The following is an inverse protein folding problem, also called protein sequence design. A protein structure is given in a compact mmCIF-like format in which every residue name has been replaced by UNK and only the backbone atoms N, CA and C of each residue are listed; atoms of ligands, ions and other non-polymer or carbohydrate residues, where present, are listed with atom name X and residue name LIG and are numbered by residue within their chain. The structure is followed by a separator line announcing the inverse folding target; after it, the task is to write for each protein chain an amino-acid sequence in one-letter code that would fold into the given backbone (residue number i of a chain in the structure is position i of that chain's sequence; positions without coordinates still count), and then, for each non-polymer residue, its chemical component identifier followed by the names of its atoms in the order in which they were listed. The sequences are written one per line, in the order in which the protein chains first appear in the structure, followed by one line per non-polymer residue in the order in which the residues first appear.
data_IF_892359458603
#
_entry.id   IF_892359458603
#
_cell.length_a   1.000
_cell.length_b   1.000
_cell.length_c   1.000
_cell.angle_alpha   90.00
_cell.angle_beta   90.00
_cell.angle_gamma   90.00
#
_symmetry.space_group_name_H-M   'P 1'
#
loop_
_entity.id
_entity.type
_entity.pdbx_description
1 polymer ?
#
# COMPACT_ATOMS: atom_id res chain seq x y z
N UNK A 1 -6.44 8.19 0.92
CA UNK A 1 -5.37 7.70 0.00
C UNK A 1 -5.12 6.43 -0.58
N UNK A 2 -4.83 5.93 -2.01
CA UNK A 2 -4.37 4.20 -2.03
C UNK A 2 -2.96 4.01 -1.63
N UNK A 3 -3.18 2.54 -0.61
CA UNK A 3 -2.24 2.05 -0.19
C UNK A 3 -1.87 0.81 -0.60
N UNK A 4 -0.93 0.20 -1.31
CA UNK A 4 -0.44 -0.81 -1.33
C UNK A 4 0.48 -1.53 -0.53
N UNK A 5 0.13 -2.59 0.31
CA UNK A 5 1.31 -2.70 1.42
C UNK A 5 0.45 -4.53 1.63
N UNK A 6 1.95 -5.52 1.15
CA UNK A 6 0.99 -6.63 1.33
C UNK A 6 1.13 -7.30 2.56
N UNK A 7 1.85 -6.77 3.47
CA UNK A 7 2.27 -6.96 4.57
C UNK A 7 1.49 -6.56 5.42
N UNK A 8 0.84 -5.40 4.96
CA UNK A 8 -0.27 -4.93 5.92
C UNK A 8 -1.85 -5.43 5.41
N UNK A 9 -1.98 -5.53 4.74
CA UNK A 9 -3.36 -5.60 3.53
C UNK A 9 -3.58 -7.13 3.23
N UNK A 10 -2.00 -7.82 2.57
CA UNK A 10 -2.48 -9.12 2.26
C UNK A 10 -3.07 -9.37 0.86
N UNK A 11 -3.10 -9.95 0.25
CA UNK A 11 -3.46 -10.19 -1.12
C UNK A 11 -5.24 -9.88 -0.94
N UNK A 12 -5.72 -9.76 -2.21
CA UNK A 12 -6.91 -9.76 -2.65
C UNK A 12 -7.23 -11.19 -3.13
N UNK A 13 -6.26 -11.47 -4.65
CA UNK A 13 -6.48 -12.28 -5.33
C UNK A 13 -5.04 -13.22 -5.15
N UNK A 14 -5.28 -14.29 -4.06
CA UNK A 14 -3.78 -14.94 -3.84
C UNK A 14 -3.31 -15.65 -5.25
N UNK A 15 -4.14 -15.91 -6.13
CA UNK A 15 -3.97 -16.70 -7.08
C UNK A 15 -3.48 -15.52 -8.31
N UNK A 16 -3.84 -14.55 -8.54
CA UNK A 16 -3.02 -13.43 -9.12
C UNK A 16 -2.04 -12.97 -8.86
N UNK A 17 -1.35 -13.00 -7.65
CA UNK A 17 -0.83 -12.10 -6.45
C UNK A 17 -0.97 -10.83 -6.87
N UNK A 18 -2.65 -10.54 -6.38
CA UNK A 18 -3.22 -8.80 -6.63
C UNK A 18 -3.31 -8.75 -5.28
N UNK A 19 -2.60 -7.79 -4.98
CA UNK A 19 -3.09 -6.83 -3.36
C UNK A 19 -4.27 -6.28 -3.05
N UNK A 20 -4.46 -6.28 -1.82
CA UNK A 20 -5.53 -5.95 -1.49
C UNK A 20 -5.62 -4.57 -1.22
N UNK A 21 -5.80 -3.30 -1.85
CA UNK A 21 -6.00 -2.11 -1.49
C UNK A 21 -7.38 -1.54 -0.48
N UNK A 22 -6.81 -1.02 0.64
CA UNK A 22 -8.06 -0.63 1.29
C UNK A 22 -8.59 0.68 1.32
N UNK A 23 -9.59 0.61 1.11
CA UNK A 23 -10.31 2.10 1.17
C UNK A 23 -10.46 3.29 2.13
N UNK A 24 -10.59 4.11 2.60
CA UNK A 24 -11.50 4.85 3.89
C UNK A 24 -11.52 6.38 3.82
N UNK A 25 -12.01 6.86 4.05
CA UNK A 25 -12.14 7.79 4.64
C UNK A 25 -11.72 8.44 5.54
N UNK A 26 -10.96 9.78 6.12
CA UNK A 26 -10.86 10.31 7.31
C UNK A 26 -11.14 11.22 7.49
N UNK A 27 -12.19 11.25 8.77
CA UNK A 27 -12.76 12.28 8.95
C UNK A 27 -11.71 12.94 10.47
N UNK A 28 -11.92 14.42 9.91
CA UNK A 28 -10.96 15.41 11.56
C UNK A 28 -12.16 15.66 12.32
N UNK A 29 -12.14 15.08 13.83
CA UNK A 29 -12.93 15.21 14.44
C UNK A 29 -12.61 16.89 15.12
N UNK A 30 -12.58 18.09 14.35
CA UNK A 30 -12.24 19.46 14.63
C UNK A 30 -13.59 20.66 14.65
N UNK A 31 -13.51 21.17 15.18
CA UNK A 31 -14.49 22.64 15.04
C UNK A 31 -14.84 23.68 13.83
N UNK A 32 -13.15 23.49 12.79
CA UNK A 32 -13.24 24.05 11.68
C UNK A 32 -14.08 23.31 10.52
N UNK A 33 -13.84 21.90 10.67
CA UNK A 33 -14.96 20.90 10.15
C UNK A 33 -16.23 20.80 10.24
N UNK A 34 -16.82 21.32 11.42
CA UNK A 34 -18.45 21.24 11.88
C UNK A 34 -18.72 20.78 12.65
N UNK A 35 -17.12 19.71 13.33
CA UNK A 35 -17.29 18.86 14.20
C UNK A 35 -16.71 18.83 15.60
N UNK A 36 -15.60 18.35 16.33
CA UNK A 36 -15.30 18.72 17.41
C UNK A 36 -15.62 19.01 18.64
N UNK A 37 -16.62 19.55 19.00
CA UNK A 37 -17.66 20.26 19.90
C UNK A 37 -17.59 19.09 21.00
N UNK A 38 -17.40 17.56 20.72
CA UNK A 38 -17.55 16.69 21.51
C UNK A 38 -16.69 15.40 20.79
N UNK A 39 -16.49 14.63 21.62
CA UNK A 39 -15.49 13.50 21.12
C UNK A 39 -16.46 12.34 20.13
N UNK A 40 -16.31 11.78 18.93
CA UNK A 40 -17.08 10.55 18.43
C UNK A 40 -17.17 9.82 19.16
N UNK A 41 -18.42 9.17 19.40
CA UNK A 41 -18.66 7.98 19.98
C UNK A 41 -18.86 7.09 19.17
N UNK A 42 -18.51 5.93 19.62
CA UNK A 42 -17.92 4.51 18.86
C UNK A 42 -19.39 3.82 18.41
N UNK A 43 -19.70 3.79 17.38
CA UNK A 43 -21.33 3.16 16.81
C UNK A 43 -20.63 2.88 15.48
N UNK A 44 -22.28 2.75 14.88
CA UNK A 44 -22.52 2.24 12.95
C UNK A 44 -22.74 3.50 12.71
N UNK A 45 -21.58 3.56 11.40
CA UNK A 45 -21.53 4.54 10.50
C UNK A 45 -21.87 4.49 9.18
N UNK A 46 -22.96 5.14 8.37
CA UNK A 46 -23.06 5.47 7.42
C UNK A 46 -22.41 6.28 6.31
N UNK A 47 -22.10 5.67 4.90
CA UNK A 47 -21.63 6.69 4.50
C UNK A 47 -22.13 7.29 3.00
N UNK A 48 -22.77 8.19 2.96
CA UNK A 48 -23.00 8.51 1.29
C UNK A 48 -22.50 9.85 0.70
N UNK A 49 -22.75 9.88 -0.58
CA UNK A 49 -22.03 10.69 -1.35
C UNK A 49 -23.03 11.52 -2.01
N UNK A 50 -23.30 13.03 -2.24
CA UNK A 50 -23.53 13.79 -3.29
C UNK A 50 -23.26 13.02 -4.66
N UNK A 51 -24.27 12.84 -5.60
CA UNK A 51 -24.15 12.43 -6.70
C UNK A 51 -24.18 13.78 -7.79
N UNK A 52 -24.34 15.01 -6.92
CA UNK A 52 -24.12 16.23 -8.08
C UNK A 52 -25.12 16.61 -8.73
N UNK A 53 -26.35 15.39 -8.78
CA UNK A 53 -27.92 15.74 -9.56
C UNK A 53 -29.02 15.64 -8.39
N UNK A 54 -28.85 16.31 -7.57
CA UNK A 54 -29.62 16.58 -6.02
C UNK A 54 -30.28 15.05 -5.15
N UNK A 55 -29.35 14.01 -5.70
CA UNK A 55 -29.56 12.96 -4.73
C UNK A 55 -28.26 12.17 -4.58
N UNK A 56 -28.50 11.47 -3.19
CA UNK A 56 -26.96 10.57 -2.68
C UNK A 56 -27.38 9.30 -2.56
N UNK A 57 -26.25 8.77 -2.73
CA UNK A 57 -25.84 7.39 -3.72
C UNK A 57 -25.12 6.88 -1.75
N UNK A 58 -25.40 6.07 -1.58
CA UNK A 58 -25.11 5.25 -0.76
C UNK A 58 -23.89 4.29 -1.00
N UNK A 59 -22.79 4.86 -0.40
CA UNK A 59 -21.20 3.84 -0.79
C UNK A 59 -21.17 2.93 0.64
N UNK A 60 -21.44 2.51 2.12
CA UNK A 60 -21.22 2.10 2.58
C UNK A 60 -21.21 2.09 4.24
N UNK A 61 -21.37 0.88 4.89
CA UNK A 61 -21.79 1.05 6.30
C UNK A 61 -20.25 0.52 6.91
N UNK A 62 -19.78 1.33 8.31
CA UNK A 62 -18.35 1.11 9.18
C UNK A 62 -18.58 0.85 10.27
N UNK A 63 -17.88 0.41 11.15
CA UNK A 63 -18.18 0.38 13.18
C UNK A 63 -17.26 1.68 12.82
N UNK A 64 -17.52 2.91 13.34
CA UNK A 64 -16.68 4.37 14.05
C UNK A 64 -16.47 3.80 15.24
N UNK A 65 -14.80 4.09 15.48
CA UNK A 65 -14.31 3.57 17.32
C UNK A 65 -14.35 4.96 17.41
N UNK A 66 -13.93 4.77 18.73
CA UNK A 66 -14.18 6.21 19.48
C UNK A 66 -13.09 6.98 19.51
N UNK A 67 -13.41 8.20 18.74
CA UNK A 67 -12.30 9.45 18.53
C UNK A 67 -12.53 10.13 19.63
N UNK A 68 -11.27 11.16 19.95
CA UNK A 68 -11.18 11.93 20.68
C UNK A 68 -11.44 13.38 19.63
N UNK A 69 -11.51 14.28 20.50
CA UNK A 69 -11.23 15.75 19.89
C UNK A 69 -9.55 15.92 19.06
N UNK A 70 -10.17 16.54 18.44
CA UNK A 70 -8.35 16.96 17.26
C UNK A 70 -7.79 15.62 16.84
N UNK A 71 -8.38 14.55 16.21
CA UNK A 71 -8.40 13.05 16.21
C UNK A 71 -9.19 12.70 15.16
N UNK A 72 -8.24 11.80 14.52
CA UNK A 72 -8.70 11.38 12.96
C UNK A 72 -9.27 9.71 13.40
N UNK A 73 -10.49 10.07 12.71
CA UNK A 73 -11.83 8.49 12.65
C UNK A 73 -11.12 8.47 10.87
N UNK A 74 -10.95 6.76 10.77
CA UNK A 74 -10.76 6.23 9.61
C UNK A 74 -12.25 5.54 9.71
N UNK A 75 -12.86 5.54 8.34
CA UNK A 75 -14.30 4.83 8.07
C UNK A 75 -14.23 4.23 6.30
N UNK A 76 -13.76 2.88 6.85
CA UNK A 76 -13.72 1.88 5.26
C UNK A 76 -14.53 1.46 4.79
N UNK A 77 -14.22 1.95 3.36
CA UNK A 77 -14.79 1.61 2.19
C UNK A 77 -15.22 0.30 1.78
N UNK A 78 -14.21 -0.27 2.10
CA UNK A 78 -13.92 -2.01 1.80
C UNK A 78 -12.53 -1.73 0.92
N UNK A 79 -12.65 -2.36 0.03
CA UNK A 79 -11.69 -2.88 -0.89
C UNK A 79 -11.77 -1.74 -2.56
N UNK A 80 -10.59 -0.82 -3.03
CA UNK A 80 -10.71 -0.11 -4.31
C UNK A 80 -11.25 -1.58 -5.41
N UNK A 81 -11.91 -1.22 -5.77
CA UNK A 81 -11.90 -1.69 -7.26
C UNK A 81 -11.33 -0.95 -8.33
N UNK A 82 -11.39 0.49 -8.94
CA UNK A 82 -10.68 0.76 -9.75
C UNK A 82 -8.90 1.38 -10.11
N UNK A 83 -7.98 0.57 -8.90
CA UNK A 83 -6.77 0.28 -8.74
C UNK A 83 -6.36 -1.04 -8.53
N UNK A 84 -5.91 -1.84 -9.39
CA UNK A 84 -5.21 -2.93 -9.15
C UNK A 84 -3.82 -2.80 -9.39
N UNK A 85 -3.01 -3.93 -8.49
CA UNK A 85 -1.88 -4.19 -7.93
C UNK A 85 -1.09 -5.63 -8.27
N UNK A 86 -0.71 -5.92 -9.17
CA UNK A 86 -0.09 -7.14 -9.19
C UNK A 86 1.48 -6.88 -8.45
N UNK A 87 1.89 -7.99 -7.58
CA UNK A 87 3.05 -8.10 -7.11
C UNK A 87 3.64 -9.32 -7.37
N UNK A 88 5.41 -9.68 -8.12
CA UNK A 88 5.50 -10.82 -8.16
C UNK A 88 7.21 -10.14 -7.82
N UNK A 89 7.77 -11.58 -7.59
CA UNK A 89 9.34 -11.49 -7.34
C UNK A 89 9.99 -11.67 -8.70
N UNK A 90 10.39 -11.08 -9.59
CA UNK A 90 11.02 -10.88 -10.60
C UNK A 90 12.46 -11.48 -11.24
N UNK A 91 13.07 -10.93 -9.75
CA UNK A 91 14.48 -11.85 -9.74
C UNK A 91 15.08 -12.32 -7.99
N UNK A 92 15.35 -13.11 -8.09
CA UNK A 92 15.93 -13.66 -6.87
C UNK A 92 17.46 -14.53 -6.95
N UNK A 93 18.37 -13.81 -6.99
CA UNK A 93 19.82 -14.53 -7.04
C UNK A 93 20.30 -14.44 -5.50
N UNK A 94 21.06 -15.92 -5.41
CA UNK A 94 21.71 -15.60 -4.35
C UNK A 94 22.90 -16.03 -4.39
N UNK A 95 23.63 -15.44 -4.03
CA UNK A 95 25.61 -15.14 -3.63
C UNK A 95 26.11 -14.94 -2.67
N UNK A 96 27.31 -16.23 -2.22
CA UNK A 96 28.19 -16.85 -1.39
C UNK A 96 28.92 -15.56 -1.46
N UNK A 97 28.71 -14.82 0.46
CA UNK A 97 30.13 -14.29 0.88
C UNK A 97 30.96 -14.85 1.51
N UNK A 98 31.22 -15.47 2.41
CA UNK A 98 32.15 -16.01 2.98
C UNK A 98 31.21 -17.76 3.66
N UNK A 99 31.91 -18.96 3.57
CA UNK A 99 31.41 -20.04 4.14
C UNK A 99 30.12 -20.46 3.87
N UNK A 100 29.06 -20.98 5.03
CA UNK A 100 27.57 -20.49 4.81
C UNK A 100 26.84 -19.21 4.60
N UNK A 101 27.72 -17.90 4.56
CA UNK A 101 27.06 -16.68 4.22
C UNK A 101 26.78 -16.40 3.45
N UNK A 102 25.30 -15.91 2.71
CA UNK A 102 24.94 -15.81 1.55
C UNK A 102 24.35 -13.76 2.02
N UNK A 103 23.94 -13.59 0.59
CA UNK A 103 23.41 -12.63 0.33
C UNK A 103 22.22 -12.71 -0.70
N UNK A 104 20.91 -12.11 -0.68
CA UNK A 104 20.30 -12.41 -2.00
C UNK A 104 19.41 -11.04 -2.52
N UNK A 105 19.77 -11.20 -3.80
CA UNK A 105 19.87 -9.88 -4.80
C UNK A 105 18.31 -9.87 -5.17
N UNK A 106 17.37 -9.24 -4.93
CA UNK A 106 16.06 -9.69 -4.79
C UNK A 106 15.51 -8.21 -5.88
N UNK A 107 14.54 -8.41 -6.99
CA UNK A 107 13.89 -7.68 -7.37
C UNK A 107 12.31 -8.02 -7.30
N UNK A 108 11.52 -6.83 -6.89
CA UNK A 108 10.10 -7.48 -6.60
C UNK A 108 9.37 -6.16 -7.84
N UNK A 109 8.56 -6.29 -8.62
CA UNK A 109 8.10 -5.90 -9.95
C UNK A 109 6.67 -5.85 -9.55
N UNK A 110 6.11 -4.17 -9.30
CA UNK A 110 4.85 -4.19 -9.29
C UNK A 110 4.23 -3.69 -10.68
N UNK A 111 2.74 -4.40 -11.11
CA UNK A 111 1.94 -4.08 -12.37
C UNK A 111 1.12 -3.42 -11.97
N UNK A 112 0.56 -2.03 -12.24
CA UNK A 112 -0.47 -1.16 -11.58
C UNK A 112 -1.19 -0.76 -12.51
N UNK A 113 -2.17 -0.61 -12.62
CA UNK A 113 -3.40 -0.16 -13.45
C UNK A 113 -4.40 0.11 -12.58
N UNK A 114 -4.65 1.84 -13.41
CA UNK A 114 -5.35 2.59 -12.71
C UNK A 114 -6.71 2.46 -13.79
N UNK A 115 -8.21 2.27 -13.77
CA UNK A 115 -9.19 3.00 -14.02
C UNK A 115 -9.66 3.68 -14.00
N UNK A 116 -9.44 4.69 -13.02
CA UNK A 116 -10.02 5.50 -13.03
C UNK A 116 -9.97 6.98 -14.18
N UNK A 117 -10.67 7.73 -14.53
CA UNK A 117 -11.06 8.69 -15.46
C UNK A 117 -9.67 9.95 -14.87
N UNK A 118 -9.36 9.63 -13.32
CA UNK A 118 -8.26 11.10 -13.33
C UNK A 118 -6.79 10.45 -13.11
N UNK A 119 -5.67 11.05 -13.11
CA UNK A 119 -4.59 10.30 -12.19
C UNK A 119 -4.77 9.96 -11.33
N UNK A 120 -3.89 9.34 -10.00
CA UNK A 120 -3.78 9.20 -8.77
C UNK A 120 -2.22 8.78 -8.49
N UNK A 121 -1.97 9.16 -6.97
CA UNK A 121 -1.03 8.77 -6.37
C UNK A 121 -1.17 7.53 -5.48
N UNK A 122 -0.69 6.69 -5.76
CA UNK A 122 -0.26 4.97 -4.90
C UNK A 122 0.40 4.99 -3.82
N UNK A 123 0.10 5.23 -2.82
CA UNK A 123 1.48 5.04 -2.17
C UNK A 123 1.95 3.02 -1.84
N UNK A 124 2.65 2.86 -2.36
CA UNK A 124 3.87 1.32 -2.51
C UNK A 124 4.65 1.16 -0.93
N UNK A 125 4.55 0.04 -0.40
CA UNK A 125 5.38 -0.15 0.27
C UNK A 125 5.57 -1.95 0.74
N UNK A 126 6.57 -2.30 1.24
CA UNK A 126 7.11 -3.29 1.22
C UNK A 126 8.08 -4.07 2.39
N UNK A 127 7.80 -4.52 3.29
CA UNK A 127 8.41 -4.81 4.63
C UNK A 127 9.16 -6.55 3.97
N UNK A 128 10.79 -5.66 4.42
CA UNK A 128 11.94 -6.13 4.08
C UNK A 128 12.23 -7.55 4.77
N UNK A 129 11.24 -7.76 6.11
CA UNK A 129 11.25 -8.45 7.25
C UNK A 129 10.39 -9.70 6.28
N UNK A 130 8.78 -9.45 5.78
CA UNK A 130 7.89 -10.10 4.82
C UNK A 130 9.00 -10.73 3.71
N UNK A 131 9.62 -9.96 2.99
CA UNK A 131 10.19 -10.17 2.13
C UNK A 131 11.47 -11.28 2.02
N UNK A 132 12.19 -10.89 3.37
CA UNK A 132 13.08 -11.69 3.57
C UNK A 132 12.33 -13.30 3.66
N UNK A 133 11.12 -13.38 4.47
CA UNK A 133 10.53 -14.91 5.01
C UNK A 133 10.29 -15.21 3.84
N UNK A 134 9.45 -14.58 3.15
CA UNK A 134 9.64 -15.14 1.74
C UNK A 134 10.45 -15.63 0.85
N UNK A 135 11.40 -14.99 0.94
CA UNK A 135 12.61 -15.62 0.05
C UNK A 135 13.38 -16.86 0.89
N UNK A 136 13.69 -16.93 2.09
CA UNK A 136 14.48 -17.51 2.77
C UNK A 136 13.68 -18.11 4.02
N UNK A 137 12.69 -18.07 4.12
CA UNK A 137 12.11 -18.63 5.45
C UNK A 137 12.62 -16.88 6.97
N UNK A 138 11.76 -17.51 7.88
CA UNK A 138 11.98 -17.06 9.31
C UNK A 138 13.61 -17.39 9.41
N UNK A 139 14.43 -16.53 10.45
CA UNK A 139 15.43 -16.51 10.79
C UNK A 139 15.79 -15.94 12.04
N UNK A 140 14.42 -15.65 12.79
CA UNK A 140 14.54 -15.35 14.28
C UNK A 140 15.46 -13.63 14.25
N UNK A 141 16.40 -13.27 13.15
CA UNK A 141 17.31 -12.04 12.83
C UNK A 141 16.66 -11.05 12.42
N UNK A 142 17.09 -9.72 12.61
CA UNK A 142 16.50 -8.40 12.31
C UNK A 142 16.93 -8.41 10.59
N UNK A 143 16.43 -8.02 9.79
CA UNK A 143 16.78 -8.10 7.81
C UNK A 143 17.81 -7.27 7.88
N UNK A 144 18.66 -6.92 7.65
CA UNK A 144 19.90 -6.45 7.01
C UNK A 144 19.45 -6.44 5.50
N UNK A 145 19.04 -5.18 4.93
CA UNK A 145 18.86 -4.84 3.44
C UNK A 145 19.58 -3.71 3.35
N UNK A 146 20.12 -3.49 1.38
CA UNK A 146 20.24 -1.81 1.21
C UNK A 146 19.81 -1.93 -0.28
N UNK A 147 19.00 -0.83 -1.23
CA UNK A 147 18.89 -1.15 -2.16
C UNK A 147 20.12 -1.45 -3.26
N UNK A 148 19.39 -1.90 -4.20
CA UNK A 148 20.38 -2.15 -5.55
C UNK A 148 20.15 -1.24 -6.68
N UNK A 149 21.09 -1.41 -7.52
CA UNK A 149 21.07 -0.45 -8.66
C UNK A 149 19.96 -0.45 -9.55
N UNK A 150 19.29 -1.16 -9.63
CA UNK A 150 18.53 -1.44 -11.45
C UNK A 150 16.96 -1.65 -10.67
N UNK A 151 16.47 -0.95 -9.79
CA UNK A 151 15.39 -0.57 -9.65
C UNK A 151 14.67 0.39 -9.79
N UNK A 152 13.48 0.91 -10.32
CA UNK A 152 12.66 2.27 -10.38
C UNK A 152 12.46 3.08 -9.05
N UNK A 153 12.63 1.92 -8.23
CA UNK A 153 11.62 2.53 -6.72
C UNK A 153 13.02 2.67 -5.87
N UNK A 154 13.28 3.54 -5.47
CA UNK A 154 14.52 4.40 -5.45
C UNK A 154 14.51 5.35 -4.20
N UNK A 155 13.93 6.36 -4.30
CA UNK A 155 13.20 7.45 -3.25
C UNK A 155 12.62 7.07 -2.05
N UNK A 156 12.51 6.43 -1.09
CA UNK A 156 11.43 6.40 0.04
C UNK A 156 10.96 7.45 0.54
N UNK A 157 9.85 7.80 0.68
CA UNK A 157 8.68 8.93 1.68
C UNK A 157 10.47 9.05 2.83
N UNK A 158 10.81 9.94 3.29
CA UNK A 158 11.58 10.31 4.40
C UNK A 158 10.77 9.97 6.10
N UNK A 159 9.59 10.79 5.91
CA UNK A 159 9.05 11.09 6.71
C UNK A 159 7.86 9.61 7.15
N UNK A 160 7.47 8.71 6.12
CA UNK A 160 6.67 7.63 6.43
C UNK A 160 6.76 6.56 6.00
N UNK A 161 8.49 6.16 5.46
CA UNK A 161 9.57 5.35 5.69
C UNK A 161 9.68 4.72 6.88
N UNK A 162 9.73 3.05 6.93
CA UNK A 162 11.02 2.68 8.92
C UNK A 162 11.75 1.96 7.75
N UNK A 163 13.04 1.89 8.58
CA UNK A 163 13.57 0.85 8.70
C UNK A 163 13.74 -0.15 7.69
N UNK A 164 12.08 -1.21 8.46
CA UNK A 164 11.78 -2.20 7.59
C UNK A 164 10.89 -1.78 6.54
N UNK A 165 9.92 -1.05 6.77
CA UNK A 165 9.06 -0.81 5.64
C UNK A 165 9.13 0.46 4.61
N UNK A 166 9.94 0.36 3.88
CA UNK A 166 9.89 1.70 3.03
C UNK A 166 8.77 1.91 1.97
N UNK A 167 8.53 3.13 2.09
CA UNK A 167 7.19 3.95 0.84
C UNK A 167 7.42 4.50 0.17
N UNK A 168 6.94 3.58 -1.05
CA UNK A 168 7.15 5.27 -2.28
C UNK A 168 6.26 5.52 -2.60
N UNK A 169 5.74 6.41 -3.51
CA UNK A 169 5.40 7.42 -4.38
C UNK A 169 4.97 6.99 -5.50
N UNK A 170 3.82 6.38 -5.92
CA UNK A 170 3.59 5.99 -7.69
C UNK A 170 2.51 7.04 -8.27
N UNK A 171 2.98 7.82 -9.24
CA UNK A 171 1.92 8.84 -9.68
C UNK A 171 1.52 7.68 -11.12
N UNK A 172 -0.03 7.24 -10.69
CA UNK A 172 -0.28 6.33 -12.06
C UNK A 172 -1.43 7.66 -12.79
N UNK A 173 -1.20 7.31 -14.22
CA UNK A 173 -2.31 7.86 -15.61
C UNK A 173 -3.44 7.45 -14.93
N UNK A 174 -4.50 8.40 -15.39
CA UNK A 174 -5.94 8.19 -16.19
C UNK A 174 -5.40 6.69 -16.79
N UNK A 175 -7.24 6.42 -16.81
CA UNK A 175 -7.43 5.17 -17.77
C UNK A 175 -7.12 5.97 -19.21
N UNK A 176 -6.71 5.56 -20.39
CA UNK A 176 -7.06 5.58 -21.63
C UNK A 176 -8.51 6.19 -22.15
N UNK A 177 -8.36 6.83 -23.29
CA UNK A 177 -9.40 7.11 -23.85
C UNK A 177 -10.46 6.15 -24.49
N UNK A 178 -9.74 4.52 -24.68
CA UNK A 178 -10.49 3.31 -24.56
C UNK A 178 -10.84 2.77 -23.73
N UNK A 179 -11.12 3.76 -23.04
CA UNK A 179 -11.45 2.98 -21.11
C UNK A 179 -10.46 1.92 -20.65
N UNK A 180 -9.33 1.80 -21.09
CA UNK A 180 -8.62 0.64 -20.85
C UNK A 180 -7.38 1.16 -19.75
N UNK A 181 -6.90 0.72 -18.25
CA UNK A 181 -6.31 1.06 -17.29
C UNK A 181 -4.47 1.29 -18.50
N UNK A 182 -4.01 2.74 -18.31
CA UNK A 182 -2.48 2.46 -18.75
C UNK A 182 -1.89 1.93 -18.26
N UNK A 183 -1.09 -0.02 -17.94
CA UNK A 183 -0.05 -0.34 -17.01
C UNK A 183 1.06 0.38 -16.52
N UNK A 184 1.03 0.36 -15.42
CA UNK A 184 2.51 1.14 -14.97
C UNK A 184 3.20 0.25 -14.32
N UNK A 185 4.37 -0.15 -14.56
CA UNK A 185 5.67 -1.14 -13.86
C UNK A 185 6.64 -0.25 -13.36
N UNK A 186 6.31 -0.73 -12.12
CA UNK A 186 7.55 -0.69 -11.11
C UNK A 186 8.66 -1.70 -10.41
N UNK A 187 9.82 -1.49 -10.20
CA UNK A 187 10.64 -2.24 -9.53
C UNK A 187 11.18 -1.57 -7.83
N UNK A 188 10.57 -2.58 -7.65
CA UNK A 188 11.89 -2.13 -6.09
C UNK A 188 13.31 -3.85 -6.67
N UNK A 189 14.17 -3.07 -6.45
CA UNK A 189 15.52 -4.09 -6.21
C UNK A 189 16.14 -3.80 -4.74
N UNK A 190 16.30 -4.47 -3.96
CA UNK A 190 16.67 -4.46 -2.67
C UNK A 190 18.28 -5.92 -2.89
N UNK A 191 19.23 -5.83 -1.92
CA UNK A 191 19.90 -6.99 -1.41
C UNK A 191 19.91 -7.19 -0.25
N UNK A 192 19.38 -8.25 0.16
CA UNK A 192 18.99 -8.95 1.89
C UNK A 192 20.59 -9.39 1.49
N UNK A 193 21.26 -8.81 2.80
CA UNK A 193 22.56 -9.39 3.42
C UNK A 193 22.16 -10.40 4.44
N UNK A 194 23.92 -10.90 4.72
CA UNK A 194 24.70 -11.93 5.69
C UNK A 194 23.85 -13.14 6.64
N UNK A 195 22.66 -13.42 5.14
CA UNK A 195 21.84 -14.57 5.40
C UNK A 195 22.78 -16.39 5.32
N UNK A 196 22.84 -17.10 6.88
CA UNK A 196 23.59 -18.06 7.10
C UNK A 196 22.41 -19.07 7.54
#
# INVERSE_FOLDING_TARGET
SYTADLHTYGYLDPSKNQLRIPMHYVVRNEEKDGLGAFPLMPGKARIFQDDGRGTVAFLGEDWASYTPRQKELALSLGVAKDIVVTRTIERRDQRRVKGQLFDYDVVVKYEIENFKDSAVELDLAESMTALRREIRGDTGRAVEWTFGTGGTLRNPDADRSTADRPLFHVALPARGADQKAVKTTVRLHVVIKNEW
#
